data_IF_999932386862
#
_entry.id   IF_999932386862
#
_cell.length_a   1.000
_cell.length_b   1.000
_cell.length_c   1.000
_cell.angle_alpha   90.00
_cell.angle_beta   90.00
_cell.angle_gamma   90.00
#
_symmetry.space_group_name_H-M   'P 1'
#
loop_
_entity.id
_entity.type
_entity.pdbx_description
1 polymer ?
#
# COMPACT_ATOMS: atom_id res chain seq x y z
N UNK A 1 4.52 1.53 -5.68
CA UNK A 1 5.36 1.82 -5.12
C UNK A 1 6.24 0.92 -4.32
N UNK A 2 5.55 0.13 -3.64
CA UNK A 2 6.45 -0.78 -2.55
C UNK A 2 6.63 -2.21 -2.94
N UNK A 3 6.05 -2.41 -4.28
CA UNK A 3 6.14 -3.92 -4.82
C UNK A 3 7.97 -4.13 -5.08
N UNK A 4 8.06 -5.12 -4.97
CA UNK A 4 9.36 -5.68 -4.57
C UNK A 4 10.43 -4.45 -4.39
N UNK A 5 10.58 -3.97 -2.83
CA UNK A 5 11.21 -2.81 -3.08
C UNK A 5 11.62 -2.28 -1.36
N UNK A 6 12.45 -1.64 -0.85
CA UNK A 6 12.87 -1.70 0.68
C UNK A 6 12.34 -0.54 1.05
N UNK A 7 12.01 -0.45 2.32
CA UNK A 7 11.82 1.02 2.74
C UNK A 7 12.62 1.95 2.83
N UNK A 8 13.47 2.16 2.64
CA UNK A 8 14.40 3.25 2.41
C UNK A 8 14.34 3.80 1.39
N UNK A 9 14.16 2.99 0.11
CA UNK A 9 14.29 3.50 -1.52
C UNK A 9 12.36 4.27 -1.77
N UNK A 10 11.53 3.39 -0.72
CA UNK A 10 10.30 3.59 -0.96
C UNK A 10 9.96 5.21 -0.65
N UNK A 11 10.58 5.34 0.29
CA UNK A 11 10.44 6.57 1.25
C UNK A 11 11.03 7.85 0.22
N UNK A 12 12.26 7.71 -0.23
CA UNK A 12 13.04 8.19 -1.02
C UNK A 12 11.77 8.74 -2.73
N UNK A 13 11.33 7.62 -2.86
CA UNK A 13 10.37 7.65 -4.35
C UNK A 13 9.16 8.56 -3.66
N UNK A 14 8.64 8.48 -2.66
CA UNK A 14 7.34 9.24 -2.26
C UNK A 14 7.62 10.99 -1.59
N UNK A 15 8.98 10.76 -1.34
CA UNK A 15 9.53 12.40 -1.08
C UNK A 15 9.78 12.93 -2.75
N UNK A 16 10.34 12.15 -3.22
CA UNK A 16 10.53 12.70 -4.92
C UNK A 16 9.35 13.03 -5.52
N UNK A 17 8.36 12.30 -5.18
CA UNK A 17 6.87 11.97 -5.85
C UNK A 17 6.34 13.29 -5.49
N UNK A 18 5.96 13.69 -4.30
CA UNK A 18 5.58 14.42 -3.16
C UNK A 18 5.99 16.02 -3.94
N UNK A 19 7.45 16.26 -3.72
CA UNK A 19 8.48 17.34 -4.37
C UNK A 19 7.92 17.46 -5.84
N UNK A 20 7.91 16.99 -6.70
CA UNK A 20 7.93 17.02 -8.19
C UNK A 20 6.52 17.47 -8.71
N UNK A 21 5.33 16.49 -7.91
CA UNK A 21 4.22 16.74 -8.59
C UNK A 21 2.94 17.07 -7.56
N UNK A 22 3.71 17.58 -5.87
CA UNK A 22 2.24 17.35 -5.01
C UNK A 22 2.60 19.06 -4.84
N UNK A 23 1.35 19.78 -4.19
CA UNK A 23 1.43 21.08 -3.39
C UNK A 23 2.47 21.09 -2.35
N UNK A 24 2.74 22.74 -2.43
CA UNK A 24 3.47 23.18 -1.09
C UNK A 24 3.16 23.36 -0.17
N UNK A 25 3.44 23.23 0.90
CA UNK A 25 2.60 23.34 2.21
C UNK A 25 3.78 24.02 2.91
N UNK A 26 3.47 25.34 3.62
CA UNK A 26 4.26 26.04 4.53
C UNK A 26 3.80 25.86 6.03
N UNK A 27 4.84 25.49 6.45
CA UNK A 27 4.48 24.97 8.09
C UNK A 27 5.66 26.01 9.18
N UNK A 28 5.49 27.40 9.10
CA UNK A 28 6.04 27.88 9.90
C UNK A 28 7.28 28.54 8.68
N UNK A 29 8.63 27.74 8.72
CA UNK A 29 10.04 28.50 8.06
C UNK A 29 10.13 27.26 7.39
N UNK A 30 9.17 26.11 7.34
CA UNK A 30 9.43 25.01 6.84
C UNK A 30 8.66 24.33 5.81
N UNK A 31 9.00 23.81 4.51
CA UNK A 31 8.26 23.47 3.15
C UNK A 31 8.55 22.44 3.08
N UNK A 32 7.30 21.73 3.10
CA UNK A 32 6.71 20.42 2.74
C UNK A 32 5.98 20.67 1.51
N UNK A 33 5.49 18.96 1.07
CA UNK A 33 5.05 18.86 -0.34
C UNK A 33 3.82 17.66 0.16
N UNK A 34 2.66 17.91 -0.29
CA UNK A 34 1.71 16.96 -0.64
C UNK A 34 2.13 16.27 -1.19
N UNK A 35 1.07 14.68 -1.32
CA UNK A 35 0.65 13.90 -2.16
C UNK A 35 0.05 14.27 -2.69
N UNK A 36 0.46 13.81 -4.56
CA UNK A 36 0.06 14.53 -5.72
C UNK A 36 -1.47 13.73 -5.62
N UNK A 37 -2.76 14.37 -5.52
CA UNK A 37 -3.54 13.84 -6.29
C UNK A 37 -3.59 13.12 -7.34
N UNK A 38 -4.93 12.08 -7.54
CA UNK A 38 -4.87 10.70 -8.59
C UNK A 38 -5.07 11.63 -10.33
N UNK A 39 -5.85 12.70 -10.21
CA UNK A 39 -5.96 13.07 -11.27
C UNK A 39 -4.90 14.10 -11.95
N UNK A 40 -3.90 14.21 -10.66
CA UNK A 40 -2.55 15.17 -11.57
C UNK A 40 -1.61 14.05 -11.67
N UNK A 41 -1.76 12.67 -11.07
CA UNK A 41 -1.00 11.45 -11.99
C UNK A 41 -1.50 11.01 -12.62
N UNK A 42 -2.86 10.98 -13.40
CA UNK A 42 -3.26 10.47 -14.61
C UNK A 42 -2.95 11.11 -15.71
N UNK A 43 -2.99 12.42 -15.38
CA UNK A 43 -2.30 13.25 -16.60
C UNK A 43 -0.54 12.82 -17.14
N UNK A 44 -0.27 12.39 -15.62
CA UNK A 44 1.65 11.62 -16.42
C UNK A 44 1.29 11.09 -17.10
N UNK A 45 2.65 10.83 -18.05
CA UNK A 45 3.50 9.65 -18.89
C UNK A 45 4.54 8.66 -18.12
N UNK A 46 4.44 7.35 -18.23
CA UNK A 46 5.25 7.20 -17.17
C UNK A 46 6.71 7.75 -17.26
N UNK A 47 7.22 8.24 -18.55
CA UNK A 47 8.75 8.97 -18.53
C UNK A 47 8.48 10.08 -18.09
N UNK A 48 7.57 10.70 -17.48
CA UNK A 48 7.89 11.96 -16.64
C UNK A 48 7.91 12.21 -15.41
N UNK A 49 7.74 10.67 -15.35
CA UNK A 49 7.90 9.89 -13.97
C UNK A 49 9.53 9.00 -13.74
N UNK A 50 10.51 9.57 -14.63
CA UNK A 50 11.49 9.30 -14.24
C UNK A 50 12.56 9.57 -13.27
N UNK A 51 12.15 11.39 -13.13
CA UNK A 51 12.81 11.99 -11.65
C UNK A 51 12.54 11.33 -10.56
N UNK A 52 11.75 10.46 -10.40
CA UNK A 52 11.68 9.98 -9.43
C UNK A 52 12.13 8.36 -9.03
N UNK A 53 12.53 7.99 -9.59
CA UNK A 53 13.52 6.49 -9.98
C UNK A 53 12.85 5.90 -9.15
N UNK A 54 11.03 5.49 -9.91
CA UNK A 54 10.67 4.11 -9.81
C UNK A 54 10.85 2.98 -10.81
N UNK A 55 11.14 3.45 -11.57
CA UNK A 55 11.60 2.10 -12.72
C UNK A 55 9.97 1.80 -12.73
N UNK A 56 10.19 0.40 -13.37
CA UNK A 56 8.57 0.32 -13.94
C UNK A 56 7.53 0.28 -12.80
N UNK A 57 7.66 0.34 -11.99
CA UNK A 57 6.31 1.06 -10.68
C UNK A 57 5.95 2.63 -11.73
N UNK A 58 6.75 3.10 -12.57
CA UNK A 58 5.67 4.51 -13.13
C UNK A 58 4.25 4.10 -13.47
N UNK A 59 4.29 2.98 -14.20
CA UNK A 59 3.22 3.11 -14.80
C UNK A 59 2.26 2.33 -14.01
N UNK A 60 2.54 1.58 -13.13
CA UNK A 60 1.50 1.25 -11.93
C UNK A 60 1.23 2.45 -11.13
N UNK A 61 1.76 2.99 -11.04
CA UNK A 61 1.47 4.42 -10.66
C UNK A 61 0.56 5.31 -11.01
N UNK A 62 0.42 5.62 -12.47
CA UNK A 62 -0.42 5.99 -13.65
C UNK A 62 -1.46 5.49 -13.44
N UNK A 63 -1.29 3.64 -13.77
CA UNK A 63 -2.73 3.05 -14.14
C UNK A 63 -3.88 3.10 -12.73
N UNK A 64 -2.81 3.16 -11.45
CA UNK A 64 -3.56 2.90 -10.65
C UNK A 64 -4.18 4.60 -10.16
N UNK A 65 -3.73 5.79 -10.73
CA UNK A 65 -4.61 7.02 -11.00
C UNK A 65 -5.74 6.79 -11.82
N UNK A 66 -5.43 6.71 -12.71
CA UNK A 66 -6.30 6.32 -13.90
C UNK A 66 -7.40 5.86 -13.72
N UNK A 67 -7.26 4.14 -13.33
CA UNK A 67 -8.51 3.54 -13.01
C UNK A 67 -9.37 4.89 -11.64
N UNK A 68 -8.65 5.44 -10.77
CA UNK A 68 -10.03 5.86 -9.78
C UNK A 68 -10.37 6.97 -10.22
N UNK A 69 -9.54 7.58 -11.10
CA UNK A 69 -10.16 8.95 -11.97
C UNK A 69 -11.38 8.41 -12.95
N UNK A 70 -11.15 7.46 -14.14
CA UNK A 70 -12.33 6.80 -14.40
C UNK A 70 -13.32 6.61 -13.92
N UNK A 71 -13.22 6.05 -12.58
CA UNK A 71 -14.46 5.73 -12.03
C UNK A 71 -14.57 4.11 -11.95
N UNK A 72 -13.13 3.22 -12.11
CA UNK A 72 -13.13 1.96 -12.45
C UNK A 72 -12.90 1.47 -11.09
N UNK A 73 -12.47 2.11 -10.25
CA UNK A 73 -12.37 2.28 -8.60
C UNK A 73 -12.91 3.16 -7.79
N UNK A 74 -14.27 3.09 -7.39
CA UNK A 74 -14.80 3.71 -5.85
C UNK A 74 -14.05 3.85 -5.00
N UNK A 75 -13.16 4.40 -4.80
CA UNK A 75 -12.57 4.33 -3.02
C UNK A 75 -13.74 4.42 -2.13
N UNK A 76 -14.12 5.03 -2.00
CA UNK A 76 -15.73 5.33 -0.99
C UNK A 76 -16.56 4.42 -0.94
N UNK A 77 -16.72 3.68 -2.20
CA UNK A 77 -17.86 2.75 -2.08
C UNK A 77 -17.02 1.54 -1.58
N UNK A 78 -15.64 1.35 -1.58
CA UNK A 78 -14.85 -0.01 -1.34
C UNK A 78 -14.62 0.46 0.15
N UNK A 79 -14.98 1.50 0.83
CA UNK A 79 -15.06 1.84 2.30
C UNK A 79 -16.09 1.05 3.03
N UNK A 80 -17.40 0.66 2.24
CA UNK A 80 -18.68 0.55 2.40
C UNK A 80 -18.47 -1.12 2.51
N UNK A 81 -18.45 -1.72 1.19
CA UNK A 81 -18.49 -2.78 0.93
C UNK A 81 -17.68 -4.00 2.13
N UNK A 82 -17.81 -5.16 1.48
CA UNK A 82 -17.30 -6.17 1.83
C UNK A 82 -15.93 -6.52 1.82
N UNK A 83 -14.29 -6.42 3.07
CA UNK A 83 -13.05 -6.06 2.52
C UNK A 83 -12.52 -7.43 1.74
N UNK A 84 -13.55 -8.50 1.20
CA UNK A 84 -12.91 -9.17 0.28
C UNK A 84 -13.23 -8.83 -1.30
N UNK A 85 -14.80 -8.26 -1.08
CA UNK A 85 -15.05 -7.44 -2.66
C UNK A 85 -14.42 -6.56 -3.28
N UNK A 86 -13.91 -5.97 -1.62
CA UNK A 86 -12.91 -4.08 -2.29
C UNK A 86 -10.88 -5.14 -2.41
N UNK A 87 -10.97 -6.10 -1.91
CA UNK A 87 -9.49 -7.01 -2.48
C UNK A 87 -9.99 -7.54 -3.82
N UNK A 88 -10.93 -7.53 -4.27
CA UNK A 88 -11.22 -8.25 -5.32
C UNK A 88 -11.06 -6.90 -6.40
N UNK A 89 -11.70 -6.12 -6.39
CA UNK A 89 -12.13 -4.95 -7.12
C UNK A 89 -10.70 -4.18 -7.41
N UNK A 90 -9.74 -4.07 -6.59
CA UNK A 90 -8.23 -3.59 -6.23
C UNK A 90 -7.06 -4.37 -6.89
N UNK A 91 -7.68 -6.12 -7.42
CA UNK A 91 -6.77 -6.38 -8.32
C UNK A 91 -7.27 -6.48 -9.51
N UNK A 92 -7.95 -6.10 -9.92
CA UNK A 92 -8.40 -5.47 -11.59
C UNK A 92 -6.83 -4.42 -11.61
N UNK A 93 -6.75 -3.78 -10.98
CA UNK A 93 -5.92 -2.04 -11.02
C UNK A 93 -4.08 -2.77 -11.53
N UNK A 94 -3.64 -2.58 -12.88
CA UNK A 94 -2.55 -3.32 -13.01
C UNK A 94 -1.11 -2.77 -12.13
N UNK A 95 -0.63 -4.13 -11.62
CA UNK A 95 0.17 -3.84 -10.64
C UNK A 95 -0.30 -4.44 -9.38
N UNK A 96 -1.45 -4.21 -8.71
CA UNK A 96 -2.02 -4.79 -7.60
C UNK A 96 -2.38 -6.01 -7.46
N UNK A 97 -1.54 -6.67 -6.76
CA UNK A 97 -1.17 -8.63 -6.53
C UNK A 97 -2.44 -8.37 -4.87
N UNK A 98 -2.49 -9.57 -4.38
CA UNK A 98 -3.58 -9.92 -3.34
C UNK A 98 -3.00 -9.45 -2.19
N UNK A 99 -1.14 -9.27 -2.13
CA UNK A 99 -0.67 -7.91 -0.80
C UNK A 99 -0.72 -7.03 -1.16
N UNK A 100 -0.95 -6.63 -1.78
CA UNK A 100 -1.10 -5.05 -2.26
C UNK A 100 -2.33 -4.49 -1.75
N UNK A 101 -3.27 -5.58 -2.36
CA UNK A 101 -4.95 -5.06 -2.15
C UNK A 101 -5.26 -5.50 -0.92
N UNK A 102 -4.81 -6.37 -0.12
CA UNK A 102 -5.09 -6.16 1.41
C UNK A 102 -3.86 -5.32 2.34
N UNK A 103 -3.14 -4.73 1.90
CA UNK A 103 -2.56 -3.66 2.76
C UNK A 103 -3.46 -2.08 2.10
N UNK A 104 -3.87 -2.50 0.79
CA UNK A 104 -4.60 -0.84 0.62
C UNK A 104 -6.28 -0.79 1.59
N UNK A 105 -6.55 -2.31 1.42
CA UNK A 105 -7.89 -2.80 2.46
C UNK A 105 -7.67 -1.93 3.54
N UNK A 106 -6.94 -3.03 3.72
CA UNK A 106 -6.38 -2.67 5.50
C UNK A 106 -6.12 -1.24 6.09
N UNK A 107 -4.97 -0.12 5.28
CA UNK A 107 -4.59 0.85 5.58
C UNK A 107 -5.14 2.01 5.50
N UNK A 108 -5.12 1.94 3.66
CA UNK A 108 -6.57 2.92 3.16
C UNK A 108 -7.88 3.03 3.60
N UNK A 109 -8.30 1.91 3.10
CA UNK A 109 -9.79 1.73 3.49
C UNK A 109 -10.64 1.45 4.94
N UNK A 110 -9.51 1.30 5.50
CA UNK A 110 -9.66 0.54 6.87
C UNK A 110 -10.70 -0.60 7.46
N UNK A 111 -10.27 -1.38 6.62
CA UNK A 111 -11.22 -3.17 6.87
C UNK A 111 -9.86 -4.03 7.46
N UNK A 112 -10.21 -3.65 9.21
CA UNK A 112 -9.81 -4.14 9.87
C UNK A 112 -9.18 -5.38 10.15
N UNK A 113 -10.09 -6.18 9.51
CA UNK A 113 -10.70 -7.43 9.17
C UNK A 113 -9.66 -8.18 8.28
N UNK A 114 -9.25 -7.21 7.30
CA UNK A 114 -7.80 -7.65 6.37
C UNK A 114 -6.50 -8.06 7.12
N UNK A 115 -6.04 -9.33 6.13
CA UNK A 115 -4.46 -9.84 6.71
C UNK A 115 -3.79 -9.73 5.91
N UNK A 116 -2.86 -8.62 5.66
CA UNK A 116 -1.79 -8.46 4.58
C UNK A 116 -0.87 -9.55 4.87
N UNK A 117 -0.03 -10.41 4.06
CA UNK A 117 0.38 -12.04 3.96
C UNK A 117 2.18 -11.30 3.31
N UNK A 118 3.22 -10.79 3.65
CA UNK A 118 4.55 -10.91 3.07
C UNK A 118 5.34 -11.89 3.95
N UNK A 119 6.67 -11.99 3.02
CA UNK A 119 7.63 -12.81 2.99
C UNK A 119 7.73 -13.28 4.66
N UNK A 120 7.83 -11.88 5.49
CA UNK A 120 8.38 -12.28 6.63
C UNK A 120 7.21 -12.43 7.35
N UNK A 121 4.93 -11.96 7.44
CA UNK A 121 4.76 -12.98 7.96
C UNK A 121 4.48 -14.15 7.59
N UNK A 122 5.03 -14.97 6.31
CA UNK A 122 4.58 -16.29 6.23
C UNK A 122 5.76 -16.80 6.90
N UNK A 123 6.96 -16.46 7.45
CA UNK A 123 7.86 -16.76 8.02
C UNK A 123 7.60 -16.95 9.84
N UNK A 124 7.11 -16.02 10.09
CA UNK A 124 6.07 -15.80 11.47
C UNK A 124 4.92 -16.78 11.79
N UNK A 125 4.18 -16.88 11.01
CA UNK A 125 3.11 -17.76 10.85
C UNK A 125 3.43 -19.15 10.99
N UNK A 126 4.68 -19.40 10.04
CA UNK A 126 4.89 -21.15 10.01
C UNK A 126 5.87 -21.35 11.37
N UNK A 127 6.32 -20.73 12.22
CA UNK A 127 6.83 -20.29 13.34
C UNK A 127 6.62 -20.79 14.47
N UNK A 128 5.53 -19.59 14.39
CA UNK A 128 4.71 -19.27 15.84
C UNK A 128 3.41 -20.00 15.95
N UNK A 129 2.64 -20.33 14.94
CA UNK A 129 1.49 -20.36 15.13
C UNK A 129 1.13 -21.42 14.51
N UNK A 130 0.27 -22.93 15.02
CA UNK A 130 -0.37 -24.13 14.39
C UNK A 130 -0.66 -24.36 13.09
N UNK A 131 -0.75 -25.37 12.37
CA UNK A 131 -0.91 -25.57 11.04
C UNK A 131 -2.26 -24.90 10.73
N UNK A 132 -3.15 -25.22 11.45
CA UNK A 132 -4.65 -24.74 11.38
C UNK A 132 -4.87 -23.66 11.71
N UNK A 133 -4.01 -22.81 12.13
CA UNK A 133 -3.96 -21.54 12.17
C UNK A 133 -4.93 -20.68 10.93
N UNK A 134 -5.92 -19.62 11.00
CA UNK A 134 -6.48 -19.02 10.26
C UNK A 134 -6.46 -17.81 10.30
N UNK A 135 -6.14 -16.94 9.86
CA UNK A 135 -6.18 -15.06 9.74
C UNK A 135 -7.89 -14.85 10.21
N UNK A 136 -8.90 -15.46 9.93
CA UNK A 136 -9.67 -15.18 10.20
C UNK A 136 -10.55 -15.00 11.42
N UNK A 137 -9.84 -16.51 12.17
CA UNK A 137 -9.95 -16.62 14.21
C UNK A 137 -9.82 -15.48 14.86
N UNK A 138 -8.93 -14.47 14.43
CA UNK A 138 -9.31 -13.07 15.03
C UNK A 138 -9.89 -11.87 14.78
N UNK A 139 -11.11 -12.42 14.08
CA UNK A 139 -11.75 -11.80 13.89
C UNK A 139 -11.67 -10.42 12.96
N UNK A 140 -12.60 -9.26 13.49
CA UNK A 140 -12.54 -8.11 13.20
C UNK A 140 -11.31 -7.10 13.28
N UNK A 141 -10.38 -7.63 14.11
CA UNK A 141 -9.41 -7.21 14.44
C UNK A 141 -7.97 -7.87 14.03
N UNK A 142 -8.45 -8.71 12.93
CA UNK A 142 -7.31 -9.25 12.39
C UNK A 142 -5.59 -8.49 11.94
N UNK A 143 -6.20 -7.52 11.26
CA UNK A 143 -5.14 -6.54 10.61
C UNK A 143 -4.72 -5.78 11.79
N UNK A 144 -5.01 -5.61 12.52
CA UNK A 144 -3.96 -5.21 14.17
C UNK A 144 -3.18 -6.30 14.54
N UNK A 145 -3.98 -6.90 14.86
CA UNK A 145 -3.12 -8.65 14.97
C UNK A 145 -2.23 -8.51 14.14
N UNK A 146 -2.30 -8.20 13.18
CA UNK A 146 -1.14 -8.55 11.87
C UNK A 146 0.16 -7.95 12.00
N UNK A 147 -0.33 -6.28 12.93
CA UNK A 147 0.56 -5.76 12.79
C UNK A 147 1.55 -5.55 13.89
N UNK A 148 1.08 -5.77 14.89
CA UNK A 148 1.91 -6.74 16.24
C UNK A 148 2.79 -7.74 16.00
N UNK A 149 2.23 -9.12 15.41
CA UNK A 149 3.28 -10.52 14.87
C UNK A 149 3.96 -9.41 13.84
N UNK A 150 4.04 -8.72 12.93
CA UNK A 150 4.64 -8.44 11.91
C UNK A 150 6.02 -7.46 12.33
N UNK A 151 5.63 -6.47 13.47
CA UNK A 151 6.48 -5.68 14.07
C UNK A 151 7.34 -7.11 15.45
N UNK A 152 7.06 -8.38 15.53
CA UNK A 152 7.31 -9.02 16.58
C UNK A 152 8.77 -9.87 15.60
N UNK A 153 8.11 -10.12 14.77
CA UNK A 153 9.01 -10.50 13.77
C UNK A 153 10.28 -10.36 12.97
N UNK A 154 10.00 -8.53 12.91
CA UNK A 154 10.98 -8.03 12.41
C UNK A 154 11.92 -7.98 13.25
N UNK A 155 11.69 -7.09 14.66
CA UNK A 155 12.38 -7.37 15.80
C UNK A 155 13.76 -8.14 16.00
N UNK A 156 13.02 -9.27 15.82
CA UNK A 156 13.95 -10.43 16.00
C UNK A 156 14.41 -10.67 14.58
N UNK A 157 14.21 -10.57 13.99
CA UNK A 157 15.38 -11.08 13.01
C UNK A 157 16.16 -9.95 12.62
N UNK A 158 16.50 -8.64 13.77
CA UNK A 158 17.65 -7.70 13.32
C UNK A 158 18.67 -8.44 14.59
N UNK A 159 18.24 -9.25 15.35
CA UNK A 159 19.08 -9.82 16.23
C UNK A 159 20.28 -10.98 15.97
N UNK A 160 19.71 -11.24 14.58
CA UNK A 160 20.90 -12.59 14.20
C UNK A 160 21.38 -11.61 12.72
#
# INVERSE_FOLDING_TARGET
ISQCNNISRIKGIVERLCKSFGDEIKVGDKLYYSFPSAERLAELEPEMLACIRSGYRAEYIICAARAVVNGDIDLEALKKCDYRQAIKALRTVRGVGEKVANCVVLFGLWHTEAFPIDVWMKRALKENFPPDFSPESLGRYAGLAQQYIFYYARSRGKEK
#
